data_IF_048801287923
#
_entry.id   IF_048801287923
#
_cell.length_a   1.000
_cell.length_b   1.000
_cell.length_c   1.000
_cell.angle_alpha   90.00
_cell.angle_beta   90.00
_cell.angle_gamma   90.00
#
_symmetry.space_group_name_H-M   'P 1'
#
loop_
_entity.id
_entity.type
_entity.pdbx_description
1 polymer ?
#
# COMPACT_ATOMS: atom_id res chain seq x y z
N UNK A 1 14.30 -31.44 22.25
CA UNK A 1 14.31 -31.70 20.54
C UNK A 1 12.91 -31.48 20.53
N UNK A 2 12.58 -29.89 20.21
CA UNK A 2 10.94 -29.51 19.80
C UNK A 2 10.84 -29.42 18.43
N UNK A 3 10.32 -29.85 17.65
CA UNK A 3 9.95 -29.07 16.29
C UNK A 3 8.68 -28.28 16.23
N UNK A 4 9.35 -27.44 15.95
CA UNK A 4 8.82 -25.85 15.47
C UNK A 4 7.73 -26.86 14.36
N UNK A 5 6.40 -26.22 14.35
CA UNK A 5 5.40 -26.80 13.10
C UNK A 5 5.18 -25.29 12.65
N UNK A 6 5.62 -24.97 11.73
CA UNK A 6 5.18 -24.27 10.21
C UNK A 6 3.95 -24.70 10.29
N UNK A 7 2.94 -23.40 10.53
CA UNK A 7 1.63 -23.55 9.83
C UNK A 7 1.89 -23.42 8.59
N UNK A 8 1.40 -24.79 7.70
CA UNK A 8 1.02 -24.99 6.17
C UNK A 8 0.39 -23.42 5.58
N UNK A 9 0.60 -22.69 5.48
CA UNK A 9 -0.32 -21.45 4.67
C UNK A 9 -0.57 -22.11 3.82
N UNK A 10 -2.11 -22.24 3.86
CA UNK A 10 -3.46 -22.64 2.84
C UNK A 10 -3.25 -21.23 2.09
N UNK A 11 -3.19 -21.14 0.68
CA UNK A 11 -3.02 -20.68 -0.02
C UNK A 11 -4.77 -20.67 -0.51
N UNK A 12 -5.34 -19.30 0.11
CA UNK A 12 -6.31 -19.06 -0.40
C UNK A 12 -6.02 -18.33 -1.69
N UNK A 13 -7.06 -17.85 -3.06
CA UNK A 13 -6.98 -16.78 -3.82
C UNK A 13 -7.35 -16.06 -3.31
N UNK A 14 -7.25 -15.23 -2.17
CA UNK A 14 -7.63 -13.94 -1.51
C UNK A 14 -6.43 -12.84 -1.97
N UNK A 15 -6.72 -12.03 -2.50
CA UNK A 15 -6.05 -10.72 -2.60
C UNK A 15 -5.64 -10.39 -0.97
N UNK A 16 -4.52 -10.07 -0.78
CA UNK A 16 -3.98 -10.10 1.02
C UNK A 16 -3.77 -8.51 1.15
N UNK A 17 -3.08 -8.30 0.09
CA UNK A 17 -2.75 -6.95 -0.29
C UNK A 17 -2.91 -5.95 -1.31
N UNK A 18 -3.96 -4.74 -1.37
CA UNK A 18 -3.92 -3.90 -2.18
C UNK A 18 -3.39 -2.45 -1.76
N UNK A 19 -3.06 -2.26 -3.65
CA UNK A 19 -2.83 -0.70 -3.51
C UNK A 19 -3.50 -0.33 -4.08
N UNK A 20 -3.58 1.18 -4.02
CA UNK A 20 -5.24 1.62 -4.82
C UNK A 20 -4.16 3.22 -4.95
N UNK A 21 -4.56 3.61 -6.53
CA UNK A 21 -3.98 4.88 -6.44
C UNK A 21 -4.72 5.58 -6.89
N UNK A 22 -4.97 7.26 -6.29
CA UNK A 22 -5.91 8.29 -7.22
C UNK A 22 -5.18 8.88 -8.36
N UNK A 23 -6.00 9.58 -8.75
CA UNK A 23 -5.59 10.16 -9.79
C UNK A 23 -4.38 11.14 -10.00
N UNK A 24 -3.55 11.05 -10.93
CA UNK A 24 -1.96 11.97 -10.30
C UNK A 24 -2.56 12.88 -12.06
N UNK A 25 -2.16 14.09 -11.64
CA UNK A 25 -2.78 15.33 -12.83
C UNK A 25 -1.14 15.38 -13.68
N UNK A 26 -0.03 14.59 -13.75
CA UNK A 26 0.89 14.42 -14.47
C UNK A 26 0.68 13.35 -15.22
N UNK A 27 -0.79 12.39 -15.40
CA UNK A 27 -1.24 12.60 -16.62
C UNK A 27 -2.07 13.41 -17.64
N UNK A 28 -1.28 14.35 -18.02
CA UNK A 28 -1.25 15.33 -19.27
C UNK A 28 -0.89 14.54 -20.17
N UNK A 29 -2.31 14.93 -21.56
CA UNK A 29 -2.03 13.64 -22.74
C UNK A 29 -0.98 13.48 -23.44
N UNK A 30 0.49 13.73 -22.68
CA UNK A 30 1.47 13.45 -23.65
C UNK A 30 2.54 12.99 -22.89
N UNK A 31 2.85 12.73 -21.11
CA UNK A 31 4.02 12.71 -20.42
C UNK A 31 3.76 11.29 -20.08
N UNK A 32 5.37 10.66 -20.35
CA UNK A 32 6.13 9.94 -20.15
C UNK A 32 6.58 9.25 -19.10
N UNK A 33 5.47 9.14 -17.93
CA UNK A 33 5.29 8.74 -16.64
C UNK A 33 3.92 7.62 -16.51
N UNK A 34 4.61 6.37 -16.87
CA UNK A 34 4.03 5.35 -16.94
C UNK A 34 3.00 5.05 -15.45
N UNK A 35 1.92 4.68 -14.97
CA UNK A 35 1.29 4.18 -13.88
C UNK A 35 2.47 2.95 -13.75
N UNK A 36 2.43 2.96 -12.04
CA UNK A 36 3.68 2.76 -11.21
C UNK A 36 4.47 1.61 -12.26
N UNK A 37 5.74 2.22 -12.43
CA UNK A 37 6.40 1.24 -13.50
C UNK A 37 6.54 0.08 -13.34
N UNK A 38 6.36 -0.80 -14.70
CA UNK A 38 5.73 -2.18 -15.20
C UNK A 38 6.56 -2.94 -13.99
N UNK A 39 8.30 -2.77 -14.20
CA UNK A 39 9.44 -3.03 -13.42
C UNK A 39 9.55 -2.97 -11.73
N UNK A 40 8.79 -2.54 -11.31
CA UNK A 40 8.65 -1.85 -9.60
C UNK A 40 7.10 -2.68 -9.34
N UNK A 41 6.13 -2.72 -10.41
CA UNK A 41 5.07 -3.77 -10.08
C UNK A 41 5.44 -4.92 -10.13
N UNK A 42 6.12 -5.20 -11.03
CA UNK A 42 6.65 -6.65 -10.48
C UNK A 42 7.43 -7.11 -10.27
N UNK A 43 8.15 -6.55 -9.47
CA UNK A 43 9.20 -6.74 -8.19
C UNK A 43 8.27 -6.75 -6.69
N UNK A 44 7.64 -5.84 -6.62
CA UNK A 44 6.51 -6.03 -5.46
C UNK A 44 5.47 -7.02 -5.67
N UNK A 45 4.76 -7.58 -7.10
CA UNK A 45 4.06 -8.73 -6.63
C UNK A 45 5.22 -9.82 -6.31
N UNK A 46 6.26 -10.07 -7.08
CA UNK A 46 6.76 -11.00 -6.74
C UNK A 46 7.79 -11.07 -4.94
N UNK A 47 7.46 -9.94 -4.47
CA UNK A 47 8.23 -9.58 -2.96
C UNK A 47 7.10 -10.33 -2.48
N UNK A 48 5.52 -9.96 -2.62
CA UNK A 48 4.62 -10.53 -1.60
C UNK A 48 4.17 -11.55 -2.28
N UNK A 49 4.71 -12.13 -3.41
CA UNK A 49 4.48 -13.89 -3.15
C UNK A 49 5.21 -14.42 -2.76
N UNK A 50 6.35 -14.39 -2.44
CA UNK A 50 7.43 -14.73 -1.92
C UNK A 50 7.27 -14.81 -0.35
N UNK A 51 6.66 -13.81 0.46
CA UNK A 51 6.01 -13.62 1.37
C UNK A 51 4.48 -15.12 1.82
N UNK A 52 4.45 -14.90 1.00
CA UNK A 52 2.82 -16.10 0.74
C UNK A 52 1.33 -14.98 0.39
N UNK A 53 2.02 -13.37 0.06
CA UNK A 53 0.73 -12.30 0.04
C UNK A 53 0.30 -12.64 -1.31
N UNK A 54 -0.52 -12.57 -1.53
CA UNK A 54 -1.10 -11.89 -3.21
C UNK A 54 -1.26 -10.04 -2.90
N UNK A 55 -0.86 -9.60 -4.05
CA UNK A 55 -0.97 -8.24 -4.17
C UNK A 55 -1.14 -7.97 -5.26
N UNK A 56 -2.35 -6.80 -5.49
CA UNK A 56 -3.45 -6.04 -6.32
C UNK A 56 -3.30 -4.70 -6.50
N UNK A 57 -3.23 -4.47 -7.73
CA UNK A 57 -2.84 -2.87 -7.69
C UNK A 57 -4.30 -2.43 -8.57
N UNK A 58 -4.88 -1.61 -7.99
CA UNK A 58 -5.62 -0.67 -8.79
C UNK A 58 -5.46 0.52 -8.99
N UNK A 59 -5.42 1.85 -9.98
CA UNK A 59 -5.21 3.17 -10.63
C UNK A 59 -6.89 3.91 -10.69
N UNK A 60 -7.20 4.20 -9.81
CA UNK A 60 -8.74 5.34 -9.61
C UNK A 60 -8.32 6.43 -10.42
N UNK A 61 -9.01 7.25 -11.42
CA UNK A 61 -9.00 8.02 -12.53
C UNK A 61 -9.81 9.13 -11.48
N UNK A 62 -10.49 9.28 -10.61
CA UNK A 62 -11.10 10.47 -9.37
C UNK A 62 -11.23 9.70 -8.20
N UNK A 63 -11.85 10.88 -7.04
CA UNK A 63 -11.55 10.78 -6.13
C UNK A 63 -13.28 10.04 -6.13
N UNK A 64 -13.85 9.91 -6.81
CA UNK A 64 -15.30 9.17 -7.03
C UNK A 64 -15.06 7.95 -6.61
N UNK A 65 -13.94 7.02 -7.76
CA UNK A 65 -13.39 5.77 -7.65
C UNK A 65 -12.80 5.58 -6.92
N UNK A 66 -11.64 6.15 -6.11
CA UNK A 66 -10.82 5.75 -4.78
C UNK A 66 -11.90 5.61 -3.99
N UNK A 67 -12.79 6.35 -3.44
CA UNK A 67 -14.06 6.32 -2.34
C UNK A 67 -14.84 5.17 -2.64
N UNK A 68 -15.20 4.92 -3.97
CA UNK A 68 -15.82 3.85 -3.85
C UNK A 68 -15.48 2.41 -3.76
N UNK A 69 -13.68 2.29 -4.77
CA UNK A 69 -13.02 1.28 -4.22
C UNK A 69 -12.72 0.99 -2.44
N UNK A 70 -12.66 2.29 -1.82
CA UNK A 70 -12.21 1.65 -0.43
C UNK A 70 -13.84 1.52 0.64
N UNK A 71 -14.72 2.09 -0.17
CA UNK A 71 -16.06 1.83 0.28
C UNK A 71 -16.53 0.11 0.12
N UNK A 72 -15.76 -0.69 -0.48
CA UNK A 72 -16.24 -1.89 -1.08
C UNK A 72 -14.70 -2.72 -0.91
N UNK A 73 -13.63 -2.21 -0.08
CA UNK A 73 -12.52 -3.26 0.25
C UNK A 73 -13.01 -4.48 0.62
N UNK A 74 -14.38 -4.00 2.18
CA UNK A 74 -14.87 -5.30 2.95
C UNK A 74 -14.85 -6.16 1.73
N UNK A 75 -15.49 -6.25 0.45
CA UNK A 75 -16.03 -7.29 -0.43
C UNK A 75 -14.91 -7.70 -1.01
N UNK A 76 -13.79 -7.16 -0.50
CA UNK A 76 -12.02 -7.53 -1.69
C UNK A 76 -10.88 -8.43 -0.39
N UNK A 77 -11.61 -8.65 0.78
CA UNK A 77 -11.06 -9.40 1.97
C UNK A 77 -9.49 -9.18 1.93
N UNK A 78 -9.10 -7.99 1.12
CA UNK A 78 -7.54 -7.14 1.17
C UNK A 78 -7.89 -7.34 3.09
N UNK A 79 -6.47 -7.63 3.59
CA UNK A 79 -5.74 -7.37 4.76
C UNK A 79 -5.19 -5.62 5.66
N UNK A 80 -4.68 -5.35 4.08
CA UNK A 80 -3.89 -4.34 4.15
C UNK A 80 -3.97 -3.61 2.90
N UNK A 81 -3.82 -2.21 3.12
CA UNK A 81 -4.36 -1.43 2.12
C UNK A 81 -3.02 -0.80 2.08
N UNK A 82 -2.00 -0.45 0.52
CA UNK A 82 -1.46 1.01 0.17
C UNK A 82 -1.91 1.97 -0.29
N UNK A 83 -2.34 3.01 0.50
CA UNK A 83 -2.86 3.92 -0.40
C UNK A 83 -2.05 5.30 -1.09
N UNK A 84 -2.15 5.74 -1.91
CA UNK A 84 -2.01 6.94 -2.66
C UNK A 84 -3.07 7.16 -2.99
N UNK A 85 -3.17 8.56 -2.44
CA UNK A 85 -4.42 9.31 -2.85
C UNK A 85 -4.33 10.72 -3.71
N UNK A 86 -2.99 10.85 -4.56
CA UNK A 86 -2.75 11.53 -5.43
C UNK A 86 -3.30 12.44 -5.25
N UNK A 87 -3.48 13.38 -6.48
CA UNK A 87 -4.96 14.37 -6.36
C UNK A 87 -6.09 14.76 -5.69
N UNK A 88 -6.46 13.96 -4.88
CA UNK A 88 -7.49 13.45 -4.04
C UNK A 88 -7.32 14.24 -2.72
N UNK A 89 -5.90 15.02 -2.55
CA UNK A 89 -5.25 15.72 -1.79
C UNK A 89 -5.21 17.23 -1.82
N UNK A 90 -5.90 17.96 -0.61
CA UNK A 90 -6.46 17.93 0.75
C UNK A 90 -7.17 16.83 0.80
N UNK A 91 -7.51 15.67 1.26
CA UNK A 91 -8.48 14.86 1.36
C UNK A 91 -10.07 15.68 2.18
N UNK A 92 -11.31 15.02 0.63
CA UNK A 92 -12.78 15.49 1.00
C UNK A 92 -13.43 15.11 2.01
N UNK A 93 -14.48 15.59 2.66
CA UNK A 93 -15.28 15.23 3.60
C UNK A 93 -15.59 13.81 3.46
N UNK A 94 -16.24 13.15 1.71
CA UNK A 94 -16.19 11.64 1.35
C UNK A 94 -15.09 11.14 1.76
N UNK A 95 -13.79 11.12 1.06
CA UNK A 95 -12.32 10.94 0.96
C UNK A 95 -12.32 10.35 2.69
N UNK A 96 -12.28 11.20 3.28
CA UNK A 96 -12.19 11.05 4.93
C UNK A 96 -13.24 9.79 5.58
N UNK A 97 -14.62 10.33 5.02
CA UNK A 97 -15.67 9.84 5.72
C UNK A 97 -15.49 8.03 5.37
N UNK A 98 -14.44 7.90 4.05
CA UNK A 98 -14.55 6.52 3.35
C UNK A 98 -13.54 6.13 4.27
N UNK A 99 -12.25 6.82 4.58
CA UNK A 99 -11.48 6.25 5.52
C UNK A 99 -11.66 5.93 6.87
N UNK A 100 -12.53 6.53 7.51
CA UNK A 100 -12.69 6.72 9.36
C UNK A 100 -13.51 5.12 9.32
N UNK A 101 -14.52 4.60 8.34
CA UNK A 101 -14.96 3.63 7.74
C UNK A 101 -14.07 2.41 7.48
N UNK A 102 -13.11 2.44 7.50
CA UNK A 102 -12.14 1.27 7.05
C UNK A 102 -11.54 0.45 8.26
N UNK A 103 -12.17 -0.42 8.02
CA UNK A 103 -11.65 -1.56 8.36
C UNK A 103 -10.48 -2.10 8.91
N UNK A 104 -9.85 -2.27 7.93
CA UNK A 104 -8.32 -2.60 6.51
C UNK A 104 -7.27 -1.54 7.49
N UNK A 105 -5.93 -2.14 8.36
CA UNK A 105 -4.88 -0.61 8.50
C UNK A 105 -4.34 -0.40 6.99
N UNK A 106 -4.16 0.59 6.86
CA UNK A 106 -3.85 1.41 5.67
C UNK A 106 -2.19 1.83 5.59
N UNK A 107 -1.20 1.99 5.19
CA UNK A 107 -0.02 2.67 4.82
C UNK A 107 -0.07 3.97 3.62
N UNK A 108 -0.23 5.04 4.05
CA UNK A 108 -0.36 5.94 3.15
C UNK A 108 1.33 6.04 2.25
N UNK A 109 1.27 5.88 1.02
CA UNK A 109 2.38 5.94 0.15
C UNK A 109 2.30 7.10 -0.78
N UNK A 110 3.29 7.56 -1.31
CA UNK A 110 3.27 8.88 -2.35
C UNK A 110 4.48 8.70 -3.41
N UNK A 111 4.56 8.89 -3.96
CA UNK A 111 5.95 8.58 -5.66
C UNK A 111 6.62 9.68 -6.05
N UNK A 112 5.91 11.09 -4.82
CA UNK A 112 7.10 11.87 -4.81
C UNK A 112 8.47 11.90 -4.16
N UNK A 113 9.39 13.18 -5.27
CA UNK A 113 10.70 13.28 -4.52
C UNK A 113 10.89 13.96 -3.27
N UNK A 114 12.11 14.04 -2.70
CA UNK A 114 12.56 14.32 -1.49
C UNK A 114 11.84 15.60 -1.69
N UNK A 115 12.68 16.43 -2.85
CA UNK A 115 12.68 17.94 -3.03
C UNK A 115 11.23 18.43 -3.56
N UNK A 116 9.70 17.42 -3.58
CA UNK A 116 8.48 18.11 -4.18
C UNK A 116 7.93 17.19 -3.13
N UNK A 117 7.45 17.05 -1.99
CA UNK A 117 6.86 16.35 -1.12
C UNK A 117 5.54 17.13 -1.68
N UNK A 118 4.63 15.43 -1.99
CA UNK A 118 3.40 15.70 -2.01
C UNK A 118 2.32 16.14 -0.77
N UNK A 119 1.25 16.84 -0.34
CA UNK A 119 0.41 17.13 0.58
C UNK A 119 0.00 15.53 1.22
N UNK A 120 -0.10 15.67 2.24
CA UNK A 120 -0.40 14.44 3.16
C UNK A 120 -2.22 14.07 4.03
N UNK A 121 -2.78 12.92 3.82
CA UNK A 121 -3.65 12.90 4.95
C UNK A 121 -3.63 13.68 6.11
N UNK A 122 -3.97 14.41 6.71
CA UNK A 122 -4.47 15.11 8.20
C UNK A 122 -3.82 14.07 9.08
N UNK A 123 -2.79 13.97 10.71
CA UNK A 123 -2.58 13.07 10.92
C UNK A 123 -4.02 12.30 11.92
N UNK A 124 -3.89 11.27 12.16
CA UNK A 124 -5.23 10.58 12.59
C UNK A 124 -6.53 10.31 11.66
N UNK A 125 -5.80 10.68 10.22
CA UNK A 125 -7.18 9.71 9.58
C UNK A 125 -7.45 8.28 9.67
N UNK A 126 -8.46 7.97 9.93
CA UNK A 126 -8.65 6.31 9.67
C UNK A 126 -7.47 5.68 10.42
N UNK A 127 -7.58 4.33 10.30
CA UNK A 127 -6.30 3.27 11.16
C UNK A 127 -4.99 3.27 9.86
N UNK A 128 -4.52 4.53 9.66
CA UNK A 128 -3.34 4.86 8.77
C UNK A 128 -2.15 4.20 10.28
N UNK A 129 -1.14 3.07 9.23
CA UNK A 129 -0.25 2.90 10.40
C UNK A 129 1.28 3.90 10.06
N UNK A 130 1.44 4.23 8.26
CA UNK A 130 2.63 4.82 8.75
C UNK A 130 2.59 5.78 6.85
N UNK A 131 3.26 7.26 6.96
CA UNK A 131 3.19 7.84 5.65
C UNK A 131 4.52 7.18 4.91
N UNK A 132 4.65 6.54 4.02
CA UNK A 132 5.94 6.78 3.61
C UNK A 132 6.14 7.65 2.04
N UNK A 133 6.83 8.61 2.27
CA UNK A 133 7.52 9.45 0.78
C UNK A 133 8.42 10.05 0.93
N UNK A 134 8.92 10.79 -0.54
CA UNK A 134 10.09 11.36 -0.15
C UNK A 134 10.81 10.39 -1.53
N UNK A 135 11.12 9.10 -1.71
CA UNK A 135 11.99 7.87 -1.98
C UNK A 135 11.26 7.63 -3.97
N UNK A 136 10.03 8.65 -4.39
CA UNK A 136 10.04 7.91 -5.42
C UNK A 136 9.04 6.40 -5.79
N UNK A 137 9.60 5.72 -6.68
CA UNK A 137 9.04 4.55 -6.87
C UNK A 137 9.42 3.06 -5.68
N UNK A 138 10.46 3.75 -4.82
CA UNK A 138 11.03 3.04 -4.07
C UNK A 138 9.71 3.01 -2.52
N UNK A 139 9.28 3.91 -2.46
CA UNK A 139 8.17 4.33 -1.45
C UNK A 139 7.28 2.83 -1.53
N UNK A 140 6.58 3.08 -2.90
CA UNK A 140 6.14 1.21 -2.61
C UNK A 140 6.46 0.45 -2.06
N UNK A 141 7.89 0.03 -2.27
CA UNK A 141 8.55 -1.33 -2.00
C UNK A 141 9.16 -0.90 -0.22
N UNK A 142 9.32 0.22 0.07
CA UNK A 142 9.03 0.17 1.75
C UNK A 142 7.75 -0.05 2.27
N UNK A 143 6.65 0.72 1.80
CA UNK A 143 5.77 0.46 2.18
C UNK A 143 4.95 -1.40 2.84
N UNK A 144 5.51 -1.90 1.17
CA UNK A 144 5.22 -3.40 1.14
C UNK A 144 6.29 -3.75 2.24
N UNK A 145 7.24 -3.59 2.53
CA UNK A 145 8.05 -4.17 3.47
C UNK A 145 7.31 -4.03 4.84
N UNK A 146 6.78 -2.26 5.36
CA UNK A 146 6.20 -2.43 6.92
C UNK A 146 4.77 -3.13 6.16
N UNK A 147 3.97 -3.40 5.32
CA UNK A 147 2.89 -4.29 5.26
C UNK A 147 3.33 -5.34 5.53
N UNK A 148 4.64 -6.36 4.74
CA UNK A 148 4.87 -7.57 5.27
C UNK A 148 5.06 -7.78 7.12
N UNK A 149 5.95 -6.75 7.65
CA UNK A 149 6.26 -6.92 8.43
C UNK A 149 4.91 -6.97 9.74
N UNK A 150 4.03 -6.00 9.45
CA UNK A 150 2.70 -5.70 9.78
C UNK A 150 1.88 -7.08 9.98
N UNK A 151 1.95 -7.52 8.85
CA UNK A 151 1.20 -8.96 8.90
C UNK A 151 1.97 -10.52 9.32
N UNK A 152 3.12 -10.14 9.78
CA UNK A 152 3.83 -10.96 10.60
C UNK A 152 4.71 -11.89 9.29
N UNK A 153 4.76 -11.56 8.19
CA UNK A 153 5.24 -12.16 6.84
C UNK A 153 6.31 -11.86 7.15
N UNK A 154 7.36 -10.96 7.56
CA UNK A 154 8.57 -10.79 7.13
C UNK A 154 9.33 -11.94 7.59
N UNK A 155 10.07 -12.55 6.58
CA UNK A 155 11.24 -13.35 6.97
C UNK A 155 11.70 -13.57 8.17
N UNK A 156 11.26 -14.61 8.70
CA UNK A 156 12.14 -14.87 10.20
C UNK A 156 13.73 -15.04 10.34
N UNK A 157 14.35 -13.70 9.78
CA UNK A 157 15.66 -14.41 9.22
C UNK A 157 16.24 -12.64 9.93
N UNK A 158 16.28 -12.36 10.52
CA UNK A 158 17.09 -11.14 11.52
C UNK A 158 17.44 -11.71 12.98
N UNK A 159 18.45 -12.46 12.71
CA UNK A 159 19.20 -12.21 14.06
C UNK A 159 20.00 -11.39 14.05
N UNK A 160 19.84 -10.14 14.15
CA UNK A 160 20.53 -9.06 14.34
C UNK A 160 20.80 -8.47 15.52
N UNK A 161 22.21 -9.25 16.22
CA UNK A 161 22.64 -8.86 17.24
C UNK A 161 23.57 -7.47 17.15
N UNK A 162 22.91 -6.08 17.20
CA UNK A 162 23.46 -5.02 17.34
C UNK A 162 24.29 -5.38 18.67
N UNK A 163 25.32 -5.66 18.05
CA UNK A 163 26.70 -5.23 19.29
C UNK A 163 26.69 -3.90 20.18
N UNK A 164 26.52 -3.82 20.77
CA UNK A 164 26.86 -2.36 22.25
C UNK A 164 27.86 -1.67 21.71
#
# INVERSE_FOLDING_TARGET
>A
MATAHRPACAASPNVSILILRGPHTDAAVDSMVPPLAGEVRAALVERAAGAGKALALRSCRSERELVDCLRNMRAANAELLLLDPGACLPASAELRGALEQLTVPYIEVHDDDTNALEPSLAPGCGRRLRLVHGYSAQSYTLALSIALEHLGCAESGNDIHVGT
#
